data_IF_464917451606
#
_entry.id   IF_464917451606
#
_cell.length_a   1.000
_cell.length_b   1.000
_cell.length_c   1.000
_cell.angle_alpha   90.00
_cell.angle_beta   90.00
_cell.angle_gamma   90.00
#
_symmetry.space_group_name_H-M   'P 1'
#
loop_
_entity.id
_entity.type
_entity.pdbx_description
1 polymer ?
#
# COMPACT_ATOMS: atom_id res chain seq x y z
N UNK A 1 21.79 20.02 -10.85
CA UNK A 1 20.25 19.86 -9.96
C UNK A 1 20.26 18.09 -9.69
N UNK A 2 20.51 17.87 -8.44
CA UNK A 2 20.13 16.08 -7.50
C UNK A 2 18.47 16.10 -8.22
N UNK A 3 18.56 14.88 -8.89
CA UNK A 3 16.99 14.29 -8.78
C UNK A 3 16.79 14.06 -7.25
N UNK A 4 16.53 14.12 -6.72
CA UNK A 4 15.39 13.55 -5.27
C UNK A 4 14.80 12.72 -5.85
N UNK A 5 16.04 11.69 -5.76
CA UNK A 5 15.91 9.85 -5.19
C UNK A 5 14.04 9.83 -4.81
N UNK A 6 12.56 9.52 -5.78
CA UNK A 6 11.54 9.32 -5.16
C UNK A 6 11.88 8.40 -3.82
N UNK A 7 12.23 9.13 -2.63
CA UNK A 7 11.95 7.78 -1.55
C UNK A 7 10.65 7.28 -1.02
N UNK A 8 10.56 6.10 -1.94
CA UNK A 8 8.94 5.60 -1.05
C UNK A 8 8.14 6.11 -0.11
N UNK A 9 7.42 6.92 -0.54
CA UNK A 9 6.74 7.41 0.93
C UNK A 9 6.40 6.17 1.71
N UNK A 10 6.95 6.26 3.14
CA UNK A 10 6.71 5.60 4.14
C UNK A 10 5.22 4.84 4.26
N UNK A 11 5.40 3.44 3.92
CA UNK A 11 4.22 2.44 4.35
C UNK A 11 3.26 2.87 4.72
N UNK A 12 1.93 2.42 4.63
CA UNK A 12 1.13 2.60 5.37
C UNK A 12 1.05 2.26 6.48
N UNK A 13 0.79 2.28 8.10
CA UNK A 13 1.33 2.00 9.36
C UNK A 13 -0.24 1.54 9.53
N UNK A 14 -1.41 0.88 8.47
CA UNK A 14 -2.73 0.80 8.81
C UNK A 14 -2.08 -1.17 9.17
N UNK A 15 -3.12 -1.26 9.90
CA UNK A 15 -2.90 -2.94 10.48
C UNK A 15 -3.36 -3.49 9.33
N UNK A 16 -4.59 -3.58 9.14
CA UNK A 16 -4.83 -4.44 7.55
C UNK A 16 -3.65 -4.14 6.38
N UNK A 17 -2.72 -3.32 6.91
CA UNK A 17 -1.74 -3.28 5.66
C UNK A 17 -0.13 -4.32 6.24
N UNK A 18 -0.35 -4.27 7.24
CA UNK A 18 0.97 -4.69 8.21
C UNK A 18 0.32 -6.14 7.59
N UNK A 19 -1.08 -6.71 8.26
CA UNK A 19 -1.26 -7.93 8.28
C UNK A 19 -1.05 -8.58 6.92
N UNK A 20 -1.69 -7.88 5.80
CA UNK A 20 -1.29 -8.76 3.86
C UNK A 20 0.44 -8.21 4.43
N UNK A 21 1.09 -7.42 4.23
CA UNK A 21 2.98 -7.49 4.40
C UNK A 21 3.45 -8.90 4.97
N UNK A 22 2.77 -8.84 6.50
CA UNK A 22 3.22 -10.29 7.05
C UNK A 22 2.64 -11.70 6.01
N UNK A 23 1.52 -11.66 5.87
CA UNK A 23 0.82 -12.60 5.06
C UNK A 23 1.46 -13.43 3.61
N UNK A 24 2.18 -11.91 3.12
CA UNK A 24 3.07 -11.67 1.86
C UNK A 24 4.54 -12.79 2.25
N UNK A 25 5.32 -11.73 3.39
CA UNK A 25 6.70 -12.30 3.38
C UNK A 25 6.50 -14.04 4.14
N UNK A 26 5.55 -14.51 4.71
CA UNK A 26 5.44 -16.19 4.96
C UNK A 26 4.71 -17.08 3.94
N UNK A 27 4.13 -16.43 2.61
CA UNK A 27 4.29 -17.26 1.27
C UNK A 27 5.19 -16.96 0.89
N UNK A 28 6.28 -15.99 1.11
CA UNK A 28 7.36 -15.94 0.29
C UNK A 28 8.37 -16.50 0.76
N UNK A 29 8.52 -16.70 2.03
CA UNK A 29 9.49 -17.52 2.80
C UNK A 29 9.09 -19.10 2.73
N UNK A 30 7.92 -19.36 2.53
CA UNK A 30 7.36 -20.76 2.31
C UNK A 30 7.71 -21.04 0.44
N UNK A 31 8.61 -22.24 0.33
CA UNK A 31 9.01 -22.77 -1.19
C UNK A 31 7.94 -23.66 -1.52
N UNK A 32 7.13 -24.26 -0.67
CA UNK A 32 5.62 -25.29 -0.99
C UNK A 32 4.59 -24.14 -1.56
N UNK A 33 4.51 -23.11 -0.97
CA UNK A 33 3.04 -22.43 -1.65
C UNK A 33 2.88 -22.12 -3.02
N UNK A 34 1.61 -22.31 -3.21
CA UNK A 34 0.64 -22.46 -4.32
C UNK A 34 1.03 -21.00 -5.00
N UNK A 35 2.07 -21.19 -6.17
CA UNK A 35 1.77 -19.67 -6.36
C UNK A 35 0.07 -19.11 -6.83
N UNK A 36 -0.76 -19.15 -6.91
CA UNK A 36 -2.15 -18.67 -6.95
C UNK A 36 -2.04 -18.21 -5.70
N UNK A 37 -2.07 -18.83 -4.73
CA UNK A 37 -2.12 -18.11 -3.05
C UNK A 37 -0.91 -17.24 -3.07
N UNK A 38 0.64 -16.85 -3.57
CA UNK A 38 0.70 -16.24 -3.55
C UNK A 38 0.42 -15.18 -4.41
N UNK A 39 0.16 -15.18 -5.46
CA UNK A 39 -0.23 -14.18 -6.87
C UNK A 39 -1.57 -13.26 -6.10
N UNK A 40 -2.43 -13.75 -5.21
CA UNK A 40 -3.88 -13.97 -4.45
C UNK A 40 -3.56 -12.54 -3.78
N UNK A 41 -2.35 -13.16 -2.87
CA UNK A 41 -1.28 -12.12 -1.37
C UNK A 41 -1.30 -10.94 -1.94
N UNK A 42 -0.66 -11.18 -3.47
CA UNK A 42 0.05 -10.03 -3.60
C UNK A 42 -0.59 -8.91 -4.36
N UNK A 43 -2.11 -9.44 -5.04
CA UNK A 43 -2.83 -8.22 -5.65
C UNK A 43 -3.92 -8.02 -4.52
N UNK A 44 -4.24 -8.98 -3.36
CA UNK A 44 -4.64 -8.41 -2.61
C UNK A 44 -3.62 -7.09 -1.50
N UNK A 45 -2.54 -6.59 -1.50
CA UNK A 45 -1.49 -5.70 -1.09
C UNK A 45 -1.67 -4.80 -2.20
N UNK A 46 -1.48 -4.69 -3.43
CA UNK A 46 -1.50 -3.54 -4.45
C UNK A 46 -2.90 -3.00 -4.46
N UNK A 47 -4.25 -3.36 -3.90
CA UNK A 47 -5.38 -3.14 -4.13
C UNK A 47 -5.38 -2.54 -3.00
N UNK A 48 -4.68 -2.74 -1.56
CA UNK A 48 -4.80 -1.63 -0.82
C UNK A 48 -4.01 -0.96 -0.40
N UNK A 49 -2.95 -0.67 -1.44
CA UNK A 49 -2.21 0.59 -1.55
C UNK A 49 -3.31 1.47 -2.15
N UNK A 50 -3.35 1.18 -3.29
CA UNK A 50 -4.61 2.12 -4.27
C UNK A 50 -5.71 2.32 -3.28
N UNK A 51 -5.67 1.82 -2.89
CA UNK A 51 -7.66 2.46 -1.65
C UNK A 51 -6.77 3.37 -0.66
N UNK A 52 -5.46 2.78 -0.06
CA UNK A 52 -4.40 3.50 0.78
C UNK A 52 -4.41 4.83 0.05
N UNK A 53 -4.17 5.32 -0.93
CA UNK A 53 -3.57 6.34 -1.77
C UNK A 53 -4.91 7.20 -2.46
N UNK A 54 -5.73 6.36 -2.54
CA UNK A 54 -6.72 6.95 -3.01
C UNK A 54 -7.99 7.89 -2.03
N UNK A 55 -7.98 6.77 -0.38
CA UNK A 55 -8.31 7.79 0.72
C UNK A 55 -7.44 8.84 0.66
N UNK A 56 -6.23 9.00 1.12
CA UNK A 56 -5.18 10.03 1.01
C UNK A 56 -5.11 11.00 0.14
N UNK A 57 -5.52 11.17 -1.46
CA UNK A 57 -6.10 11.83 -2.24
C UNK A 57 -7.44 12.40 -2.17
N UNK A 58 -8.19 11.88 -1.40
CA UNK A 58 -9.62 12.73 -1.13
C UNK A 58 -9.80 13.13 0.30
N UNK A 59 -9.13 12.89 0.89
CA UNK A 59 -8.64 13.74 2.22
C UNK A 59 -7.84 14.67 2.50
N UNK A 60 -6.89 15.11 0.78
CA UNK A 60 -6.41 16.25 0.28
C UNK A 60 -7.23 17.38 0.00
N UNK A 61 -8.14 16.59 -1.07
CA UNK A 61 -9.06 16.97 -1.96
C UNK A 61 -10.08 17.82 -0.79
N UNK A 62 -10.12 17.62 0.34
CA UNK A 62 -11.71 17.97 0.87
C UNK A 62 -10.97 19.46 1.78
N UNK A 63 -9.80 18.91 2.28
CA UNK A 63 -8.64 19.89 3.45
C UNK A 63 -8.52 21.17 2.03
N UNK A 64 -8.45 20.79 0.74
CA UNK A 64 -8.65 21.78 -0.16
C UNK A 64 -9.49 23.24 -0.29
N UNK A 65 -10.68 21.91 -0.21
CA UNK A 65 -11.66 23.24 -0.47
C UNK A 65 -12.04 23.90 1.13
N UNK A 66 -12.05 23.26 1.84
CA UNK A 66 -11.77 24.03 2.74
C UNK A 66 -11.32 24.75 3.49
N UNK A 67 -9.71 25.13 2.74
CA UNK A 67 -8.78 26.00 2.87
C UNK A 67 -9.28 27.23 2.03
N UNK A 68 -10.58 26.80 0.52
CA UNK A 68 -11.07 27.92 -0.10
C UNK A 68 -12.08 28.43 0.31
N UNK A 69 -12.59 27.81 1.59
CA UNK A 69 -13.58 28.69 2.43
C UNK A 69 -13.62 29.72 3.11
#
# INVERSE_FOLDING_TARGET
>A
MHSKLHHPAPYPADEVFENLRQRLRVLLDDGDVSRWALLRAEWAYDVALLANDFRLWMQHLDRSFDAAR
#
